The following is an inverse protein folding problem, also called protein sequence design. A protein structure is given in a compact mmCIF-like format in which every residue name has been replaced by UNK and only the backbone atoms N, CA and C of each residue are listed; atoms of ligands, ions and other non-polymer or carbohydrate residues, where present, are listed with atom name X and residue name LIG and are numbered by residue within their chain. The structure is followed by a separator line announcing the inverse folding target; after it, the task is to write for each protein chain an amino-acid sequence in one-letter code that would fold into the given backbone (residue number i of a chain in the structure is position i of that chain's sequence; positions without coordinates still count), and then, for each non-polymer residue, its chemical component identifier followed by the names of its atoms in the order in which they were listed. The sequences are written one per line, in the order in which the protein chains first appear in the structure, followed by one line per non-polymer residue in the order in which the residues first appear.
data_IF_872420066802
#
_entry.id   IF_872420066802
#
_cell.length_a   1.000
_cell.length_b   1.000
_cell.length_c   1.000
_cell.angle_alpha   90.00
_cell.angle_beta   90.00
_cell.angle_gamma   90.00
#
_symmetry.space_group_name_H-M   'P 1'
#
loop_
_entity.id
_entity.type
_entity.pdbx_description
1 polymer ?
#
# COMPACT_ATOMS: atom_id res chain seq x y z
N UNK A 1 14.10 -43.00 -43.69
CA UNK A 1 14.91 -42.47 -41.97
C UNK A 1 14.07 -41.19 -41.68
N UNK A 2 13.24 -40.73 -41.72
CA UNK A 2 12.91 -39.30 -41.54
C UNK A 2 11.70 -38.44 -40.51
N UNK A 3 11.04 -39.66 -39.67
CA UNK A 3 10.79 -39.78 -38.92
C UNK A 3 10.67 -39.46 -37.33
N UNK A 4 12.04 -39.47 -36.90
CA UNK A 4 12.57 -39.67 -35.11
C UNK A 4 12.72 -38.02 -34.90
N UNK A 5 12.84 -37.37 -35.74
CA UNK A 5 13.33 -35.68 -35.88
C UNK A 5 12.69 -34.75 -34.39
N UNK A 6 11.53 -35.13 -34.79
CA UNK A 6 10.02 -33.96 -34.70
C UNK A 6 9.61 -34.26 -33.22
N UNK A 7 10.40 -35.56 -32.64
CA UNK A 7 9.71 -35.69 -31.10
C UNK A 7 10.20 -34.92 -29.97
N UNK A 8 11.27 -34.06 -30.49
CA UNK A 8 12.23 -33.63 -29.21
C UNK A 8 11.95 -32.58 -29.09
N UNK A 9 10.97 -31.21 -29.69
CA UNK A 9 10.64 -30.27 -29.28
C UNK A 9 9.49 -29.50 -29.15
N UNK A 10 9.36 -30.51 -28.24
CA UNK A 10 7.61 -30.07 -27.40
C UNK A 10 7.24 -30.35 -25.80
N UNK A 11 9.16 -30.33 -25.62
CA UNK A 11 9.15 -30.48 -23.87
C UNK A 11 9.79 -29.59 -23.35
N UNK A 12 9.43 -28.11 -23.81
CA UNK A 12 10.28 -27.07 -23.10
C UNK A 12 9.60 -25.89 -22.85
N UNK A 13 8.53 -26.27 -22.28
CA UNK A 13 7.52 -25.53 -21.47
C UNK A 13 7.13 -25.85 -20.09
N UNK A 14 8.37 -25.86 -19.45
CA UNK A 14 7.76 -26.00 -17.63
C UNK A 14 6.83 -25.21 -17.13
N UNK A 15 6.20 -25.10 -16.62
CA UNK A 15 5.41 -24.22 -15.61
C UNK A 15 5.98 -23.27 -14.91
N UNK A 16 7.42 -23.63 -14.65
CA UNK A 16 8.33 -23.29 -14.00
C UNK A 16 8.87 -21.63 -14.00
N UNK A 17 9.06 -21.41 -15.91
CA UNK A 17 9.68 -20.70 -16.81
C UNK A 17 8.99 -19.29 -16.47
N UNK A 18 7.77 -19.43 -16.19
CA UNK A 18 7.06 -18.76 -16.01
C UNK A 18 6.49 -17.53 -14.67
N UNK A 19 6.71 -18.49 -13.70
CA UNK A 19 7.02 -18.50 -12.25
C UNK A 19 8.07 -18.00 -11.71
N UNK A 20 8.34 -16.77 -12.11
CA UNK A 20 9.52 -16.22 -11.23
C UNK A 20 9.36 -15.62 -10.27
N UNK A 21 9.84 -16.01 -9.20
CA UNK A 21 9.87 -15.34 -7.91
C UNK A 21 10.53 -13.62 -8.37
N UNK A 22 10.13 -12.76 -7.07
CA UNK A 22 10.57 -11.05 -7.71
C UNK A 22 12.11 -11.20 -6.85
N UNK A 23 13.21 -11.00 -7.99
CA UNK A 23 14.41 -10.90 -7.35
C UNK A 23 14.80 -9.90 -6.31
N UNK A 24 13.92 -8.84 -6.09
CA UNK A 24 14.04 -7.85 -5.28
C UNK A 24 12.69 -7.51 -4.03
N UNK A 25 12.36 -7.87 -4.08
CA UNK A 25 11.10 -8.66 -2.98
C UNK A 25 10.46 -10.06 -2.48
N UNK A 26 9.77 -10.00 -1.42
CA UNK A 26 9.18 -10.99 -0.91
C UNK A 26 8.04 -11.51 -1.28
N UNK A 27 7.97 -12.63 -1.89
CA UNK A 27 6.72 -13.08 -2.68
C UNK A 27 5.52 -12.84 -1.68
N UNK A 28 4.43 -12.38 -1.75
CA UNK A 28 3.27 -11.91 -1.27
C UNK A 28 2.81 -12.72 -0.47
N UNK A 29 2.63 -14.25 -0.88
CA UNK A 29 1.94 -15.75 -0.31
C UNK A 29 3.00 -16.31 0.75
N UNK A 30 4.55 -16.09 0.85
CA UNK A 30 5.05 -15.95 1.84
C UNK A 30 5.74 -15.10 2.97
N UNK A 31 5.46 -13.79 2.35
CA UNK A 31 5.41 -12.78 3.49
C UNK A 31 5.16 -13.00 4.98
N UNK A 32 3.96 -13.42 5.14
CA UNK A 32 3.36 -13.39 6.34
C UNK A 32 3.07 -14.64 6.54
N UNK A 33 3.95 -15.48 7.31
CA UNK A 33 4.29 -16.50 8.31
C UNK A 33 4.06 -16.46 9.68
N UNK A 34 3.80 -15.82 10.27
CA UNK A 34 3.55 -15.71 11.99
C UNK A 34 2.97 -14.57 12.19
N UNK A 35 2.51 -14.69 13.72
CA UNK A 35 2.17 -13.54 14.19
C UNK A 35 3.41 -12.02 14.57
N UNK A 36 4.74 -12.57 14.40
CA UNK A 36 5.51 -11.35 14.37
C UNK A 36 5.97 -10.42 13.04
N UNK A 37 5.43 -11.56 11.86
CA UNK A 37 5.32 -11.00 10.78
C UNK A 37 3.94 -9.95 10.58
N UNK A 38 2.77 -10.45 11.27
CA UNK A 38 1.67 -9.54 11.07
C UNK A 38 2.07 -8.26 11.19
N UNK A 39 2.52 -8.38 12.87
CA UNK A 39 2.85 -6.78 13.55
C UNK A 39 3.91 -6.54 13.04
N UNK A 40 4.67 -6.40 12.39
CA UNK A 40 5.29 -5.50 11.12
C UNK A 40 5.08 -5.23 10.19
N UNK A 41 3.78 -5.75 9.64
CA UNK A 41 3.03 -5.15 8.50
C UNK A 41 1.77 -4.64 9.01
N UNK A 42 1.58 -4.85 10.41
CA UNK A 42 0.78 -3.53 10.94
C UNK A 42 1.64 -2.61 11.17
N UNK A 43 2.83 -2.58 11.73
CA UNK A 43 3.28 -1.20 11.96
C UNK A 43 3.71 -0.52 10.19
N UNK A 44 3.79 -1.03 9.41
CA UNK A 44 4.00 -0.45 8.32
C UNK A 44 2.75 0.23 7.32
N UNK A 45 1.34 -0.63 7.98
CA UNK A 45 0.04 -0.09 7.45
C UNK A 45 0.04 1.37 8.53
N UNK A 46 0.00 1.68 9.57
CA UNK A 46 0.28 2.33 10.43
C UNK A 46 0.89 3.60 9.44
N UNK A 47 2.26 3.42 9.15
CA UNK A 47 3.50 3.82 8.82
C UNK A 47 2.66 4.60 7.01
N UNK A 48 2.08 3.88 6.55
CA UNK A 48 1.65 4.09 5.02
C UNK A 48 0.49 5.39 5.63
N UNK A 49 -0.58 4.77 6.85
CA UNK A 49 -1.20 6.11 7.42
C UNK A 49 -0.58 7.07 7.54
N UNK A 50 0.62 7.18 8.22
CA UNK A 50 1.06 8.31 8.17
C UNK A 50 1.35 9.37 7.63
N UNK A 51 2.23 8.59 6.54
CA UNK A 51 2.87 8.55 5.51
C UNK A 51 4.15 9.22 5.63
N UNK A 52 4.88 9.35 4.48
CA UNK A 52 6.04 10.13 4.65
C UNK A 52 6.09 11.62 4.26
N UNK A 53 7.64 12.16 4.49
CA UNK A 53 7.88 13.42 4.64
C UNK A 53 7.36 14.32 3.17
N UNK A 54 6.94 13.56 2.52
CA UNK A 54 6.70 14.27 1.26
C UNK A 54 5.38 15.11 0.61
N UNK A 55 4.50 15.90 1.64
CA UNK A 55 3.16 16.26 0.97
C UNK A 55 2.79 15.56 0.28
N UNK A 56 2.76 14.23 -0.27
CA UNK A 56 1.88 13.71 -0.76
C UNK A 56 0.68 12.37 -0.27
N UNK A 57 1.09 12.66 1.73
CA UNK A 57 0.36 11.47 2.32
C UNK A 57 -0.87 12.14 2.87
N UNK A 58 -1.78 11.08 2.84
CA UNK A 58 -2.96 11.52 3.24
C UNK A 58 -3.46 12.05 4.75
N UNK A 59 -2.74 11.02 5.94
CA UNK A 59 -3.38 12.33 6.87
C UNK A 59 -2.45 12.38 7.33
N UNK A 60 -0.82 12.74 6.67
CA UNK A 60 0.39 13.50 7.29
C UNK A 60 0.08 15.15 6.56
N UNK A 61 -0.23 15.37 5.53
CA UNK A 61 -0.81 16.38 5.27
C UNK A 61 -1.74 16.49 4.21
N UNK A 62 -2.31 16.11 3.70
CA UNK A 62 -3.22 16.26 2.85
C UNK A 62 -4.75 16.36 3.09
N UNK A 63 -4.80 15.53 3.78
CA UNK A 63 -6.33 15.54 4.29
C UNK A 63 -6.77 17.18 5.30
N UNK A 64 -5.31 17.72 6.62
CA UNK A 64 -5.86 19.43 6.61
C UNK A 64 -5.72 20.49 5.48
N UNK A 65 -4.75 19.96 4.32
CA UNK A 65 -4.63 20.95 3.67
C UNK A 65 -6.06 21.08 2.74
N UNK A 66 -6.33 19.84 2.64
CA UNK A 66 -7.65 20.03 1.30
C UNK A 66 -9.03 20.71 2.17
N UNK A 67 -9.04 20.02 3.46
CA UNK A 67 -10.18 20.04 4.50
C UNK A 67 -9.93 21.76 4.83
N UNK A 68 -9.19 21.95 5.78
CA UNK A 68 -8.83 23.35 6.09
C UNK A 68 -8.43 24.63 5.31
N UNK A 69 -7.70 24.11 4.22
CA UNK A 69 -7.52 25.48 3.43
C UNK A 69 -8.40 26.01 2.62
N UNK A 70 -9.23 25.16 2.46
CA UNK A 70 -10.57 25.34 1.72
C UNK A 70 -11.61 25.98 2.44
N UNK A 71 -11.69 25.72 4.21
CA UNK A 71 -12.35 26.81 5.12
C UNK A 71 -11.86 27.79 5.41
N UNK A 72 -12.10 28.33 6.57
CA UNK A 72 -11.13 29.36 7.13
C UNK A 72 -10.41 29.87 8.14
N UNK A 73 -9.96 28.04 8.60
CA UNK A 73 -9.43 28.01 9.67
C UNK A 73 -7.30 28.37 9.14
N UNK A 74 -7.42 28.04 7.39
CA UNK A 74 -5.80 28.26 7.42
C UNK A 74 -6.14 28.91 6.72
N UNK A 75 -4.73 29.77 6.33
CA UNK A 75 -4.56 30.69 5.32
C UNK A 75 -3.13 30.44 4.73
N UNK A 76 -2.91 30.69 3.10
CA UNK A 76 -2.17 30.61 2.71
C UNK A 76 -0.90 32.17 2.32
N UNK A 77 0.28 31.79 3.33
CA UNK A 77 1.41 33.37 3.15
C UNK A 77 2.28 33.36 1.73
N UNK A 78 1.86 34.33 0.73
CA UNK A 78 2.70 33.90 -0.21
C UNK A 78 4.30 34.09 0.04
N UNK A 79 4.48 34.72 0.86
CA UNK A 79 5.70 35.10 1.52
C UNK A 79 6.45 34.15 1.99
N UNK A 80 6.37 33.02 2.49
CA UNK A 80 6.76 31.81 2.76
C UNK A 80 6.77 30.77 2.72
N UNK A 81 7.82 30.25 2.06
CA UNK A 81 7.77 28.91 1.58
C UNK A 81 7.47 28.45 -0.19
N UNK A 82 7.15 27.32 0.30
CA UNK A 82 6.76 26.82 -1.51
C UNK A 82 5.41 26.89 -1.70
N UNK A 83 4.53 27.35 -3.16
CA UNK A 83 3.85 26.79 -3.35
C UNK A 83 2.80 26.00 -3.00
N UNK A 84 3.21 24.98 -2.08
CA UNK A 84 2.65 24.01 -2.03
C UNK A 84 0.86 23.60 -1.70
N UNK A 85 0.98 24.88 -1.02
CA UNK A 85 -1.10 24.68 -0.39
C UNK A 85 -1.30 26.43 -1.23
N UNK A 86 -0.85 26.25 -2.08
CA UNK A 86 -1.15 27.32 -2.90
C UNK A 86 -2.50 27.53 -3.48
N UNK A 87 -2.51 26.40 -4.14
CA UNK A 87 -3.86 25.73 -5.12
C UNK A 87 -4.74 25.59 -4.53
N UNK A 88 -4.69 24.66 -3.14
CA UNK A 88 -5.79 24.79 -2.01
C UNK A 88 -6.89 25.84 -1.87
N UNK A 89 -5.89 26.87 -1.21
CA UNK A 89 -6.10 27.99 -1.15
C UNK A 89 -7.10 28.61 -2.32
N UNK A 90 -6.29 28.96 -2.99
CA UNK A 90 -7.31 29.83 -4.18
C UNK A 90 -8.38 28.86 -5.07
N UNK A 91 -8.63 27.42 -4.71
CA UNK A 91 -9.50 26.48 -5.16
C UNK A 91 -9.25 26.47 -6.53
N UNK A 92 -8.44 26.68 -7.16
CA UNK A 92 -7.72 26.29 -8.87
C UNK A 92 -7.05 25.05 -8.95
N UNK A 93 -7.99 23.84 -9.44
CA UNK A 93 -7.95 22.85 -9.61
C UNK A 93 -7.57 22.80 -11.12
N UNK A 94 -6.48 22.43 -11.54
CA UNK A 94 -6.48 21.87 -13.31
C UNK A 94 -5.83 20.51 -13.45
N UNK A 95 -5.61 20.27 -14.22
CA UNK A 95 -5.29 18.74 -14.98
C UNK A 95 -4.03 18.79 -14.40
N UNK A 96 -3.23 19.80 -14.68
CA UNK A 96 -1.32 19.85 -14.01
C UNK A 96 -1.40 20.04 -12.33
N UNK A 97 -2.16 20.82 -12.31
CA UNK A 97 -2.39 21.13 -10.39
C UNK A 97 -2.70 19.65 -9.46
N UNK A 98 -4.00 19.35 -9.96
CA UNK A 98 -4.70 18.04 -9.34
C UNK A 98 -3.54 16.97 -9.60
N UNK A 99 -2.38 16.66 -9.82
CA UNK A 99 -1.18 15.42 -9.62
C UNK A 99 -1.08 15.34 -8.40
N UNK A 100 -0.65 16.24 -7.39
CA UNK A 100 -0.41 15.70 -6.10
C UNK A 100 -1.54 15.51 -5.04
N UNK A 101 -2.76 16.20 -5.93
CA UNK A 101 -4.37 15.92 -4.62
C UNK A 101 -4.65 14.05 -5.47
N UNK A 102 -4.43 13.65 -6.56
CA UNK A 102 -4.74 12.60 -7.30
C UNK A 102 -3.97 11.65 -6.64
N UNK A 103 -2.72 11.83 -6.37
CA UNK A 103 -1.45 11.03 -5.66
C UNK A 103 -2.12 10.55 -4.38
N UNK A 104 -2.12 11.47 -3.31
CA UNK A 104 -1.96 12.06 -2.12
C UNK A 104 -3.30 11.63 -1.79
N UNK A 105 -4.52 12.24 -1.97
CA UNK A 105 -6.11 12.21 -1.57
C UNK A 105 -6.49 10.27 -2.12
N UNK A 106 -6.23 10.12 -3.57
CA UNK A 106 -6.76 8.82 -3.51
C UNK A 106 -5.86 7.61 -3.91
N UNK A 107 -4.46 7.73 -4.22
CA UNK A 107 -3.66 6.75 -4.20
C UNK A 107 -3.07 6.38 -2.96
N UNK A 108 -2.77 7.43 -1.64
CA UNK A 108 -2.19 6.92 -0.57
C UNK A 108 -3.44 5.77 0.44
N UNK A 109 -4.91 6.31 0.02
CA UNK A 109 -5.87 5.83 1.00
C UNK A 109 -5.56 4.20 0.35
N UNK A 110 -5.45 4.02 -0.57
CA UNK A 110 -5.42 2.60 -0.90
C UNK A 110 -4.51 1.74 -1.03
N UNK A 111 -3.30 2.55 -0.89
CA UNK A 111 -2.22 1.82 -0.30
C UNK A 111 -2.27 0.98 1.16
N UNK A 112 -2.85 1.79 2.06
CA UNK A 112 -3.30 1.23 3.24
C UNK A 112 -4.47 0.54 2.86
N UNK A 113 -5.32 0.36 2.65
CA UNK A 113 -6.27 -0.43 2.43
C UNK A 113 -5.92 -1.61 1.50
N UNK A 114 -4.92 -1.59 1.11
CA UNK A 114 -4.10 -2.69 0.32
C UNK A 114 -3.51 -3.59 1.48
N UNK A 115 -2.38 -2.61 2.51
CA UNK A 115 -1.89 -3.06 3.66
C UNK A 115 -2.56 -3.72 4.25
N UNK A 116 -3.90 -3.33 4.86
CA UNK A 116 -5.14 -4.10 5.67
C UNK A 116 -5.61 -5.66 5.29
N UNK A 117 -5.99 -4.85 3.89
CA UNK A 117 -6.72 -6.69 3.31
C UNK A 117 -5.44 -8.01 3.15
N UNK A 118 -3.66 -7.24 2.93
CA UNK A 118 -3.24 -8.27 3.19
C UNK A 118 -2.97 -9.04 4.69
N UNK A 119 -2.91 -8.46 5.53
CA UNK A 119 -3.05 -8.97 7.47
C UNK A 119 -4.30 -9.32 7.12
N UNK A 120 -5.58 -8.78 7.02
CA UNK A 120 -6.75 -9.84 7.31
C UNK A 120 -6.67 -11.14 6.43
N UNK A 121 -6.47 -10.99 4.99
CA UNK A 121 -6.11 -12.41 4.21
C UNK A 121 -5.09 -13.54 4.94
N UNK A 122 -4.28 -12.86 5.82
CA UNK A 122 -2.62 -13.73 5.97
C UNK A 122 -3.63 -14.33 7.65
N UNK A 123 -4.55 -13.57 7.99
CA UNK A 123 -5.35 -13.99 9.53
C UNK A 123 -6.18 -14.52 9.19
N UNK A 124 -7.00 -14.75 8.07
CA UNK A 124 -8.13 -15.85 7.85
C UNK A 124 -7.48 -16.72 7.43
N UNK A 125 -6.47 -16.67 5.97
CA UNK A 125 -6.18 -17.70 5.75
C UNK A 125 -5.76 -19.37 6.26
N UNK A 126 -5.39 -19.41 8.04
CA UNK A 126 -5.03 -20.70 8.55
C UNK A 126 -3.42 -21.15 8.29
N UNK A 127 -2.48 -19.89 7.93
CA UNK A 127 -1.44 -20.67 7.24
C UNK A 127 -0.09 -20.40 8.09
N UNK A 128 -0.69 -19.41 9.41
CA UNK A 128 0.24 -18.70 10.73
C UNK A 128 0.95 -20.03 11.20
N UNK A 129 2.06 -20.02 11.28
CA UNK A 129 2.56 -20.99 12.35
C UNK A 129 2.21 -20.95 13.53
N UNK A 130 2.01 -20.12 13.79
CA UNK A 130 1.42 -19.62 15.52
C UNK A 130 0.44 -19.31 15.53
N UNK A 131 -0.76 -19.46 14.68
CA UNK A 131 -2.34 -19.12 14.56
C UNK A 131 -2.52 -19.35 16.25
N UNK A 132 -2.07 -20.36 17.00
CA UNK A 132 -3.01 -20.85 18.11
C UNK A 132 -2.63 -20.35 19.37
N UNK A 133 -0.80 -20.01 19.61
CA UNK A 133 -0.50 -19.54 20.39
C UNK A 133 -0.72 -18.12 20.69
N UNK A 134 -0.84 -17.03 19.15
CA UNK A 134 -1.24 -16.08 19.12
C UNK A 134 -2.21 -15.69 18.87
N UNK A 135 -3.17 -16.59 18.89
CA UNK A 135 -4.51 -16.16 18.23
C UNK A 135 -4.78 -14.78 18.99
N UNK A 136 -4.73 -14.35 19.93
CA UNK A 136 -5.51 -12.90 21.03
C UNK A 136 -4.74 -11.89 19.87
N UNK A 137 -3.42 -12.02 19.83
CA UNK A 137 -2.77 -10.50 18.71
C UNK A 137 -2.82 -11.38 17.48
N UNK A 138 -3.28 -12.07 16.60
CA UNK A 138 -3.53 -12.01 15.62
C UNK A 138 -5.17 -11.14 15.30
N UNK A 139 -6.04 -12.02 16.09
CA UNK A 139 -7.31 -11.25 16.08
C UNK A 139 -7.16 -9.72 16.51
N UNK A 140 -6.52 -9.29 16.93
CA UNK A 140 -6.16 -7.90 17.02
C UNK A 140 -5.83 -6.96 15.67
N UNK A 141 -4.28 -7.30 15.63
CA UNK A 141 -4.18 -7.04 14.32
C UNK A 141 -5.23 -6.88 12.95
N UNK A 142 -5.90 -7.85 12.79
CA UNK A 142 -7.34 -8.23 12.19
C UNK A 142 -7.92 -7.07 12.13
N UNK A 143 -8.42 -7.15 13.78
CA UNK A 143 -9.45 -6.13 13.75
C UNK A 143 -9.49 -4.60 13.41
N UNK A 144 -7.96 -4.47 14.32
CA UNK A 144 -6.93 -2.86 13.50
C UNK A 144 -7.03 -2.93 11.59
N UNK A 145 -6.94 -3.74 11.06
CA UNK A 145 -7.19 -3.68 9.57
C UNK A 145 -8.19 -3.78 8.62
N UNK A 146 -9.27 -4.13 9.72
CA UNK A 146 -10.95 -3.96 9.55
C UNK A 146 -11.63 -2.49 9.63
N UNK A 147 -10.51 -1.69 10.53
CA UNK A 147 -11.47 -0.50 11.00
C UNK A 147 -10.44 0.60 10.29
N UNK A 148 -9.36 0.34 9.54
CA UNK A 148 -8.62 1.51 9.14
C UNK A 148 -9.02 1.57 7.04
#
# INVERSE_FOLDING_TARGET
MLAATVAFGLASCGDDFFDQQPSDGVDAGKALKNSSDLETARTGMYQALKGSSNFTDYYGAQMFLYGEMHGEDLQYNQNFGSNRAEFYYKMEYTSASSFRQSTAIWQSPYKVIGSANRIIEAADGGKLSDKTEAAAAIAQYRAEALVL
#
